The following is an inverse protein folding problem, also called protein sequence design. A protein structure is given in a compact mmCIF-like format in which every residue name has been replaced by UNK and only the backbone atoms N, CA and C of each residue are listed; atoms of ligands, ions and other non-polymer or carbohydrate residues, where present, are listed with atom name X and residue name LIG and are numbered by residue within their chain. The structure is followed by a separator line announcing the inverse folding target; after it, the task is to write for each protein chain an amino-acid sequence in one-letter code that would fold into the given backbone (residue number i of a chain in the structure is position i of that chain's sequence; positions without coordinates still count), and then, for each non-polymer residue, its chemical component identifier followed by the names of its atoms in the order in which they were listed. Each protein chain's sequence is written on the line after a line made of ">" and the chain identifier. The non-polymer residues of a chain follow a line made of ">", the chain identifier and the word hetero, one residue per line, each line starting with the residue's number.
data_IF_777688696333
#
_entry.id   IF_777688696333
#
_cell.length_a   1.000
_cell.length_b   1.000
_cell.length_c   1.000
_cell.angle_alpha   90.00
_cell.angle_beta   90.00
_cell.angle_gamma   90.00
#
_symmetry.space_group_name_H-M   'P 1'
#
loop_
_entity.id
_entity.type
_entity.pdbx_description
1 polymer ?
#
# COMPACT_ATOMS: atom_id res chain seq x y z
N UNK A 1 4.99 -2.70 21.19
CA UNK A 1 5.33 -2.52 19.77
C UNK A 1 4.72 -0.90 19.61
N UNK A 2 5.76 -0.13 18.82
CA UNK A 2 5.34 1.08 18.82
C UNK A 2 4.44 1.47 17.41
N UNK A 3 3.11 1.74 16.52
CA UNK A 3 3.21 2.28 15.45
C UNK A 3 2.57 3.76 14.97
N UNK A 4 3.79 4.27 13.96
CA UNK A 4 3.97 5.27 13.48
C UNK A 4 2.41 5.25 12.60
N UNK A 5 1.33 5.84 12.59
CA UNK A 5 0.17 5.75 12.46
C UNK A 5 -0.40 7.25 11.43
N UNK A 6 -0.51 6.72 10.34
CA UNK A 6 -1.59 7.62 8.86
C UNK A 6 -2.77 7.09 8.89
N UNK A 7 -3.48 7.30 7.58
CA UNK A 7 -4.74 7.31 7.06
C UNK A 7 -5.03 5.71 6.76
N UNK A 8 -6.21 5.38 6.52
CA UNK A 8 -6.39 3.96 6.32
C UNK A 8 -7.27 2.68 7.57
N UNK A 9 -7.03 1.85 7.10
CA UNK A 9 -7.62 1.05 7.82
C UNK A 9 -6.53 0.13 8.40
N UNK A 10 -5.71 0.00 8.07
CA UNK A 10 -4.16 -1.05 8.11
C UNK A 10 -4.00 -0.68 9.51
N UNK A 11 -3.90 0.66 10.72
CA UNK A 11 -3.23 0.74 11.71
C UNK A 11 -4.31 0.38 12.47
N UNK A 12 -5.85 0.17 12.39
CA UNK A 12 -6.48 -0.31 12.99
C UNK A 12 -6.35 -1.79 13.17
N UNK A 13 -6.53 -2.63 12.17
CA UNK A 13 -6.41 -3.77 12.21
C UNK A 13 -4.87 -4.01 12.69
N UNK A 14 -4.00 -3.68 12.54
CA UNK A 14 -2.73 -4.07 13.22
C UNK A 14 -2.98 -3.83 14.47
N UNK A 15 -3.38 -3.09 15.07
CA UNK A 15 -3.76 -2.50 16.88
C UNK A 15 -4.10 -4.38 16.71
N UNK A 16 -5.40 -4.53 16.39
CA UNK A 16 -6.41 -6.05 16.97
C UNK A 16 -5.73 -6.83 16.58
N UNK A 17 -4.79 -6.74 16.01
CA UNK A 17 -4.20 -8.32 15.50
C UNK A 17 -3.01 -8.29 16.78
N UNK A 18 -1.53 -7.01 17.13
CA UNK A 18 -1.16 -7.15 17.92
C UNK A 18 -1.89 -7.80 19.34
N UNK A 19 -2.83 -7.13 19.68
CA UNK A 19 -3.00 -7.35 21.26
C UNK A 19 -3.88 -8.60 21.18
N UNK A 20 -4.55 -8.90 20.34
CA UNK A 20 -5.38 -10.44 20.63
C UNK A 20 -4.88 -11.93 19.95
N UNK A 21 -3.49 -11.36 19.11
CA UNK A 21 -2.28 -12.72 18.95
C UNK A 21 -1.34 -13.05 19.61
N UNK A 22 -0.77 -11.52 19.56
CA UNK A 22 0.66 -11.31 19.91
C UNK A 22 0.75 -11.14 21.38
N UNK A 23 -0.48 -10.81 22.25
CA UNK A 23 -0.10 -10.22 23.63
C UNK A 23 0.97 -9.10 23.94
N UNK A 24 0.54 -8.49 22.70
CA UNK A 24 1.69 -7.53 22.76
C UNK A 24 0.96 -5.82 22.90
N UNK A 25 1.72 -4.99 23.89
CA UNK A 25 0.84 -3.87 23.98
C UNK A 25 1.58 -2.97 23.06
N UNK A 26 0.64 -2.23 22.55
CA UNK A 26 0.18 -1.04 21.46
C UNK A 26 0.69 0.40 21.86
N UNK A 27 1.66 1.29 20.94
CA UNK A 27 1.63 2.71 21.49
C UNK A 27 1.79 3.29 20.21
N UNK A 28 0.51 4.02 20.23
CA UNK A 28 0.36 4.91 18.81
C UNK A 28 1.18 6.37 18.67
N UNK A 29 1.75 6.54 18.16
CA UNK A 29 1.79 7.74 17.23
C UNK A 29 0.92 8.22 16.11
N UNK A 30 -0.03 8.81 16.39
CA UNK A 30 -1.30 9.13 15.31
C UNK A 30 -1.13 10.62 14.84
N UNK A 31 -0.63 10.57 13.46
CA UNK A 31 -1.00 11.73 12.52
C UNK A 31 -2.08 12.72 12.44
N UNK A 32 -2.04 13.94 12.94
CA UNK A 32 -3.19 14.80 12.95
C UNK A 32 -3.39 15.08 11.76
N UNK A 33 -4.79 14.74 11.10
CA UNK A 33 -5.04 15.41 10.19
C UNK A 33 -5.31 14.09 8.86
N UNK A 34 -4.74 12.67 9.32
CA UNK A 34 -4.47 11.50 8.49
C UNK A 34 -4.54 10.36 9.01
N UNK A 35 -4.75 9.63 10.51
CA UNK A 35 -4.99 8.81 11.67
C UNK A 35 -6.45 8.77 12.08
N UNK A 36 -7.43 7.49 11.61
CA UNK A 36 -8.32 7.81 12.66
C UNK A 36 -8.79 7.97 13.67
N UNK A 37 -9.34 8.88 14.37
CA UNK A 37 -9.62 9.41 16.18
C UNK A 37 -9.82 8.28 17.04
N UNK A 38 -10.72 6.95 16.00
CA UNK A 38 -10.82 5.61 17.04
C UNK A 38 -9.46 4.86 17.59
N UNK A 39 -8.47 4.92 16.93
CA UNK A 39 -7.20 4.39 17.17
C UNK A 39 -7.12 4.86 18.67
N UNK A 40 -7.93 5.86 19.32
CA UNK A 40 -7.35 6.33 20.67
C UNK A 40 -7.83 4.99 21.76
N UNK A 41 -8.93 4.52 21.21
CA UNK A 41 -9.90 3.50 21.81
C UNK A 41 -9.45 1.76 21.50
N UNK A 42 -8.28 1.95 21.08
CA UNK A 42 -8.04 0.43 20.11
C UNK A 42 -6.56 0.49 20.99
N UNK A 43 -5.11 1.78 21.10
CA UNK A 43 -3.58 2.06 21.73
C UNK A 43 -4.00 1.57 23.29
N UNK A 44 -2.96 0.82 23.35
CA UNK A 44 -2.87 0.91 25.06
C UNK A 44 -2.09 2.43 25.53
N UNK A 45 -1.36 3.37 24.90
CA UNK A 45 -1.31 4.45 24.83
C UNK A 45 -0.96 5.07 23.37
N UNK A 46 -1.68 6.63 23.20
CA UNK A 46 -1.34 7.01 22.03
C UNK A 46 -1.00 8.58 22.24
N UNK A 47 0.11 9.38 21.14
CA UNK A 47 0.13 10.85 20.81
C UNK A 47 -0.24 11.18 19.74
N UNK A 48 -0.84 12.11 19.83
CA UNK A 48 -0.94 13.10 17.99
C UNK A 48 -0.34 13.80 17.78
N UNK A 49 0.31 13.43 16.88
CA UNK A 49 1.94 14.51 16.09
C UNK A 49 1.87 15.04 15.10
N UNK A 50 2.14 15.70 14.40
CA UNK A 50 2.10 16.86 13.47
C UNK A 50 3.10 16.01 12.82
N UNK A 51 2.70 16.02 10.75
CA UNK A 51 4.35 15.70 10.31
C UNK A 51 5.04 16.15 10.39
N UNK A 52 6.61 15.81 10.56
CA UNK A 52 7.36 16.30 10.78
C UNK A 52 8.01 16.40 12.51
N UNK A 53 7.25 15.97 13.40
CA UNK A 53 7.86 15.75 14.51
C UNK A 53 8.02 14.58 15.09
N UNK A 54 9.68 13.96 14.31
CA UNK A 54 10.29 12.73 14.65
C UNK A 54 10.66 12.88 15.69
N UNK A 55 11.27 13.95 16.61
CA UNK A 55 11.82 13.90 18.28
C UNK A 55 10.88 13.71 19.22
N UNK A 56 9.52 13.98 18.84
CA UNK A 56 8.29 13.89 19.31
C UNK A 56 7.71 12.68 19.67
N UNK A 57 7.86 11.76 18.54
CA UNK A 57 7.44 10.86 18.37
C UNK A 57 8.69 9.45 18.89
N UNK A 58 9.83 9.92 18.96
CA UNK A 58 11.27 9.17 19.94
C UNK A 58 11.03 9.23 21.03
N UNK A 59 10.50 10.82 21.88
CA UNK A 59 10.63 10.59 22.72
C UNK A 59 9.61 9.96 23.68
N UNK A 60 7.98 9.88 22.58
CA UNK A 60 7.00 9.29 23.40
C UNK A 60 7.48 7.71 23.51
N UNK A 61 7.82 7.10 22.25
CA UNK A 61 7.84 6.04 22.52
C UNK A 61 8.83 5.08 23.55
N UNK A 62 10.45 6.24 23.65
CA UNK A 62 11.54 5.95 24.74
C UNK A 62 10.14 5.88 25.71
N UNK A 63 9.94 6.91 26.22
CA UNK A 63 8.77 6.93 27.71
C UNK A 63 8.32 6.15 27.89
N UNK A 64 7.72 5.06 26.55
CA UNK A 64 6.63 4.05 27.16
C UNK A 64 7.49 2.52 26.98
N UNK A 65 8.77 2.48 26.81
CA UNK A 65 9.95 1.39 26.75
C UNK A 65 9.35 0.52 25.48
N UNK A 66 9.48 1.36 23.80
CA UNK A 66 9.22 0.83 22.66
C UNK A 66 10.42 0.40 22.35
N UNK A 67 10.46 -0.61 21.76
CA UNK A 67 11.58 -1.49 20.92
C UNK A 67 11.46 -1.31 19.31
N UNK A 68 10.32 -1.87 19.01
CA UNK A 68 10.32 -2.19 17.82
C UNK A 68 9.15 -1.21 17.26
N UNK A 69 9.24 -1.01 15.87
CA UNK A 69 8.24 0.28 15.44
C UNK A 69 7.55 -0.34 13.91
N UNK A 70 6.43 -0.15 13.81
CA UNK A 70 6.04 -0.06 12.34
C UNK A 70 5.26 1.05 11.84
N UNK A 71 5.72 1.39 10.58
CA UNK A 71 4.74 2.48 9.90
C UNK A 71 4.03 1.62 8.81
N UNK A 72 2.57 2.63 8.94
CA UNK A 72 1.40 1.98 8.77
C UNK A 72 0.33 3.21 8.28
N UNK A 73 -0.47 2.93 7.13
CA UNK A 73 -1.11 4.00 6.88
C UNK A 73 -0.79 5.35 5.63
N UNK A 74 -2.08 5.37 4.96
CA UNK A 74 -1.25 6.83 3.96
C UNK A 74 -1.08 8.15 4.42
N UNK A 75 -0.12 8.83 3.96
CA UNK A 75 -0.07 10.28 3.91
C UNK A 75 -0.53 10.76 2.99
N UNK A 76 -1.77 11.77 3.27
CA UNK A 76 -1.50 12.53 1.76
C UNK A 76 -0.71 13.79 1.61
N UNK A 77 -0.31 13.80 0.40
CA UNK A 77 0.58 14.96 -0.11
C UNK A 77 0.02 16.28 -0.01
N UNK A 78 -1.37 16.61 0.47
CA UNK A 78 -1.73 17.85 0.64
C UNK A 78 -1.55 18.40 1.96
N UNK A 79 -1.54 17.02 3.45
CA UNK A 79 -0.63 17.44 4.26
C UNK A 79 0.98 18.35 5.06
N UNK A 80 1.41 17.59 3.07
CA UNK A 80 2.71 18.35 3.23
C UNK A 80 2.83 19.71 3.58
N UNK A 81 2.04 20.99 2.98
CA UNK A 81 1.40 21.87 3.28
C UNK A 81 1.50 22.38 4.87
N UNK A 82 1.52 21.18 6.01
CA UNK A 82 1.09 21.05 7.38
C UNK A 82 2.08 20.79 8.43
N UNK A 83 3.52 20.72 7.15
CA UNK A 83 4.38 20.21 8.18
C UNK A 83 5.29 20.97 9.36
N UNK A 84 5.16 20.52 10.70
CA UNK A 84 5.87 20.91 11.49
C UNK A 84 7.31 20.39 11.67
N UNK A 85 8.66 20.75 10.97
CA UNK A 85 9.36 19.88 10.79
C UNK A 85 10.50 20.45 12.26
N UNK A 86 10.64 19.29 12.93
CA UNK A 86 11.98 19.36 14.17
C UNK A 86 13.10 19.39 13.50
N UNK A 87 14.17 19.24 14.53
CA UNK A 87 15.81 19.60 14.05
C UNK A 87 16.20 18.25 13.92
N UNK A 88 15.25 17.27 13.77
CA UNK A 88 15.25 15.84 13.82
C UNK A 88 15.23 15.93 11.99
N UNK A 89 13.65 15.96 12.02
CA UNK A 89 13.01 16.09 10.32
C UNK A 89 14.03 16.85 9.57
N UNK A 90 14.76 18.04 9.88
CA UNK A 90 15.12 19.02 9.00
C UNK A 90 16.56 18.34 8.64
N UNK A 91 17.69 17.55 9.48
CA UNK A 91 18.67 16.58 9.49
C UNK A 91 18.36 15.66 8.46
N UNK A 92 17.46 14.79 8.83
CA UNK A 92 16.76 14.07 7.37
C UNK A 92 16.77 14.19 5.72
N UNK A 93 15.63 16.01 5.97
CA UNK A 93 15.54 16.17 5.24
C UNK A 93 17.01 16.60 4.28
N UNK A 94 17.93 17.23 5.08
CA UNK A 94 19.44 17.64 4.46
C UNK A 94 20.14 16.74 3.52
N UNK A 95 19.67 14.99 4.21
CA UNK A 95 20.51 13.89 3.78
C UNK A 95 19.80 13.65 2.08
N UNK A 96 18.70 13.80 2.11
CA UNK A 96 17.90 13.77 0.67
C UNK A 96 18.58 14.80 -0.30
N UNK A 97 19.28 14.20 -1.35
CA UNK A 97 19.29 14.88 -2.81
C UNK A 97 17.80 15.49 -3.43
N UNK A 98 17.07 13.93 -3.07
CA UNK A 98 15.28 14.47 -3.99
C UNK A 98 14.60 14.51 -3.41
N UNK A 99 13.24 14.80 -3.17
CA UNK A 99 12.36 14.57 -2.21
C UNK A 99 11.06 13.27 -3.21
N UNK A 100 11.82 12.55 -3.53
CA UNK A 100 11.40 11.01 -3.44
C UNK A 100 10.93 10.49 -2.07
N UNK A 101 9.64 9.42 -2.58
CA UNK A 101 8.83 9.11 -1.34
C UNK A 101 9.72 7.83 -1.18
N UNK A 102 9.95 6.97 -1.63
CA UNK A 102 10.96 5.81 -0.90
C UNK A 102 12.10 6.27 -0.25
N UNK A 103 12.67 7.85 -1.00
CA UNK A 103 13.80 8.09 -0.39
C UNK A 103 13.39 8.42 1.13
N UNK A 104 12.73 9.41 1.00
CA UNK A 104 12.30 10.06 2.66
C UNK A 104 12.06 8.50 3.48
N UNK A 105 11.50 7.74 2.93
CA UNK A 105 11.09 6.71 4.02
C UNK A 105 12.15 6.19 4.58
N UNK A 106 13.25 5.32 3.84
CA UNK A 106 14.24 5.03 3.77
C UNK A 106 14.99 5.79 4.80
N UNK A 107 15.44 6.98 4.57
CA UNK A 107 15.88 7.78 5.35
C UNK A 107 15.27 7.87 7.07
N UNK A 108 13.85 7.75 6.90
CA UNK A 108 13.36 7.96 8.08
C UNK A 108 13.46 6.81 8.62
N UNK A 109 13.43 5.35 8.11
CA UNK A 109 13.96 3.90 8.99
C UNK A 109 15.25 4.22 8.93
N UNK A 110 16.07 4.54 8.48
CA UNK A 110 17.70 4.44 9.08
C UNK A 110 17.99 5.05 9.96
N UNK A 111 17.11 6.63 10.14
CA UNK A 111 17.24 7.30 11.61
C UNK A 111 16.27 7.02 12.69
N UNK A 112 15.69 6.41 12.82
CA UNK A 112 14.72 5.35 13.95
C UNK A 112 15.91 3.89 14.30
N UNK A 113 16.62 3.27 13.47
CA UNK A 113 17.34 2.18 13.39
C UNK A 113 18.77 2.87 14.39
N UNK A 114 18.84 3.87 13.90
CA UNK A 114 20.12 4.72 14.01
C UNK A 114 19.74 5.29 16.08
N UNK A 115 18.76 4.97 16.11
CA UNK A 115 18.16 5.38 17.84
C UNK A 115 17.60 4.20 18.35
N UNK A 116 18.28 3.20 17.77
CA UNK A 116 17.57 1.58 18.97
C UNK A 116 16.31 0.84 18.55
N UNK A 117 15.35 1.48 17.69
CA UNK A 117 14.67 0.92 16.72
C UNK A 117 14.81 -0.03 16.40
N UNK A 118 14.13 -1.03 16.62
CA UNK A 118 13.83 -1.94 15.42
C UNK A 118 12.30 -2.21 14.46
N UNK A 119 12.80 -1.57 13.25
CA UNK A 119 11.86 -0.91 11.87
C UNK A 119 11.41 -2.66 11.25
N UNK A 120 9.82 -2.74 11.79
CA UNK A 120 9.26 -3.81 11.04
C UNK A 120 8.56 -3.33 9.84
N UNK A 121 8.24 -4.77 9.30
CA UNK A 121 7.24 -4.52 8.24
C UNK A 121 5.49 -4.90 8.56
N UNK A 122 4.62 -3.94 8.26
CA UNK A 122 2.92 -4.63 8.12
C UNK A 122 3.49 -6.25 8.20
N UNK A 123 3.93 -6.41 6.51
CA UNK A 123 3.50 -7.79 6.20
C UNK A 123 4.46 -8.78 7.05
N UNK A 124 5.54 -8.48 7.86
CA UNK A 124 6.03 -9.60 9.12
C UNK A 124 5.22 -9.44 10.13
N UNK A 125 4.33 -8.63 10.72
CA UNK A 125 3.34 -8.56 11.64
C UNK A 125 2.06 -9.04 11.19
N UNK A 126 1.48 -9.27 10.19
CA UNK A 126 0.16 -9.77 9.54
C UNK A 126 0.74 -10.52 8.48
N UNK A 127 1.46 -11.44 7.93
CA UNK A 127 1.46 -12.28 7.06
C UNK A 127 -0.04 -12.53 6.07
N UNK A 128 -0.93 -12.66 7.34
CA UNK A 128 -2.48 -13.17 6.58
C UNK A 128 -3.33 -11.92 5.64
N UNK A 129 -2.56 -10.60 5.50
CA UNK A 129 -3.20 -9.37 4.55
C UNK A 129 -2.33 -9.17 3.37
N UNK A 130 -1.08 -10.18 3.04
CA UNK A 130 -0.37 -10.29 2.27
C UNK A 130 -1.26 -11.11 0.86
N UNK A 131 -1.29 -10.35 0.06
CA UNK A 131 -2.47 -11.20 -1.51
C UNK A 131 -1.64 -12.31 -1.51
N UNK A 132 -2.41 -13.12 -1.43
CA UNK A 132 -1.96 -14.88 -1.83
C UNK A 132 -1.84 -14.64 -3.44
N UNK A 133 -0.98 -15.89 -3.83
CA UNK A 133 -1.11 -16.15 -5.31
C UNK A 133 -2.47 -16.75 -6.21
N UNK A 134 -2.55 -16.44 -7.30
CA UNK A 134 -3.91 -16.87 -8.08
C UNK A 134 -5.20 -16.45 -8.15
N UNK A 135 -5.60 -17.05 -8.38
CA UNK A 135 -7.23 -16.38 -8.58
C UNK A 135 -7.86 -16.31 -7.87
N UNK A 136 -8.27 -14.78 -6.97
CA UNK A 136 -8.76 -14.97 -5.59
C UNK A 136 -10.58 -15.06 -5.23
N UNK A 137 -11.28 -14.79 -6.19
CA UNK A 137 -12.35 -15.02 -6.38
C UNK A 137 -13.40 -15.71 -7.64
N UNK A 138 -14.17 -15.98 -7.67
CA UNK A 138 -15.53 -16.61 -8.50
C UNK A 138 -14.74 -16.30 -10.06
N UNK A 139 -15.07 -15.09 -10.45
CA UNK A 139 -14.67 -14.84 -11.58
C UNK A 139 -13.47 -15.18 -12.02
N UNK A 140 -13.38 -15.70 -13.24
CA UNK A 140 -12.21 -16.23 -13.58
C UNK A 140 -11.26 -15.25 -15.07
N UNK A 141 -10.24 -14.79 -15.38
CA UNK A 141 -9.75 -13.99 -16.25
C UNK A 141 -9.87 -15.00 -17.74
N UNK A 142 -10.75 -13.91 -18.52
CA UNK A 142 -10.19 -14.86 -19.88
C UNK A 142 -8.67 -14.28 -20.96
N UNK A 143 -8.65 -14.41 -22.02
CA UNK A 143 -7.14 -15.02 -22.83
C UNK A 143 -7.19 -13.24 -23.20
N UNK A 144 -8.20 -12.20 -23.17
CA UNK A 144 -7.92 -11.02 -23.15
C UNK A 144 -7.59 -10.58 -21.93
N UNK A 145 -7.91 -10.73 -20.98
CA UNK A 145 -7.28 -9.69 -19.63
C UNK A 145 -6.32 -10.42 -18.75
N UNK A 146 -5.51 -11.59 -19.34
CA UNK A 146 -4.48 -11.96 -18.96
C UNK A 146 -3.39 -11.55 -19.92
N UNK A 147 -3.66 -10.97 -20.98
CA UNK A 147 -3.18 -10.34 -22.30
C UNK A 147 -2.57 -8.72 -21.27
N UNK A 148 -3.95 -8.25 -20.88
CA UNK A 148 -3.85 -6.95 -20.57
C UNK A 148 -2.81 -6.81 -19.12
N UNK A 149 -3.14 -7.96 -18.20
CA UNK A 149 -2.97 -7.90 -16.81
C UNK A 149 -1.31 -7.91 -17.04
N UNK A 150 -0.70 -8.76 -18.07
CA UNK A 150 0.56 -9.03 -18.44
C UNK A 150 1.28 -7.83 -19.00
N UNK A 151 0.88 -6.90 -19.67
CA UNK A 151 1.19 -5.63 -20.41
C UNK A 151 1.56 -4.94 -19.34
N UNK A 152 -0.04 -4.58 -18.41
CA UNK A 152 0.01 -3.84 -16.85
C UNK A 152 1.04 -4.11 -16.21
N UNK A 153 1.51 -5.30 -15.81
CA UNK A 153 2.41 -5.94 -15.02
C UNK A 153 3.79 -5.10 -15.75
N UNK A 154 4.40 -5.50 -16.43
CA UNK A 154 5.71 -5.09 -17.22
C UNK A 154 5.85 -3.14 -17.20
N UNK A 155 4.42 -2.84 -17.68
CA UNK A 155 4.48 -1.16 -17.67
C UNK A 155 4.57 -0.64 -16.01
N UNK A 156 3.79 -1.29 -15.13
CA UNK A 156 3.85 -1.05 -13.60
C UNK A 156 5.01 -1.13 -13.16
N UNK A 157 5.63 -2.15 -13.55
CA UNK A 157 7.13 -2.23 -12.86
C UNK A 157 7.98 -1.45 -13.49
N UNK A 158 8.22 -0.83 -14.59
CA UNK A 158 8.66 0.16 -15.25
C UNK A 158 8.27 1.70 -15.01
N UNK A 159 7.34 1.90 -14.50
CA UNK A 159 7.04 3.28 -14.26
C UNK A 159 7.34 3.26 -12.60
N UNK A 160 6.92 2.73 -11.94
CA UNK A 160 7.94 1.61 -10.48
C UNK A 160 9.52 2.26 -10.31
N UNK A 161 9.98 1.66 -11.10
CA UNK A 161 11.24 1.91 -11.57
C UNK A 161 12.06 3.06 -11.74
N UNK A 162 11.05 4.24 -11.87
CA UNK A 162 11.22 5.47 -11.84
C UNK A 162 10.67 6.57 -11.65
N UNK A 163 9.81 6.07 -10.05
CA UNK A 163 9.64 6.71 -8.94
C UNK A 163 7.98 7.25 -9.30
N UNK A 164 7.69 7.12 -10.50
CA UNK A 164 6.64 7.78 -11.12
C UNK A 164 5.00 7.07 -10.05
N UNK A 165 5.16 6.22 -10.08
CA UNK A 165 3.59 5.42 -9.51
C UNK A 165 4.10 3.85 -9.49
N UNK A 166 2.85 3.52 -9.39
CA UNK A 166 3.19 1.83 -9.04
C UNK A 166 1.53 1.25 -9.57
N UNK A 167 0.70 1.88 -10.30
CA UNK A 167 -0.69 1.18 -10.83
C UNK A 167 -0.77 1.88 -12.31
N UNK A 168 -1.13 1.05 -13.13
CA UNK A 168 -1.93 1.68 -14.82
C UNK A 168 -3.25 0.45 -14.78
N UNK A 169 -3.51 1.59 -15.55
CA UNK A 169 -4.94 0.91 -16.04
C UNK A 169 -4.38 0.45 -17.81
N UNK A 170 -4.92 -0.53 -17.84
CA UNK A 170 -4.95 -1.49 -19.53
C UNK A 170 -6.06 -1.75 -20.01
N UNK A 171 -6.62 -1.73 -21.31
CA UNK A 171 -7.48 -2.27 -21.58
C UNK A 171 -7.05 -2.71 -23.37
N UNK A 172 -7.22 -4.15 -23.70
CA UNK A 172 -6.94 -4.14 -25.53
C UNK A 172 -5.48 -4.21 -25.73
N UNK A 173 -4.81 -4.32 -24.37
CA UNK A 173 -3.37 -4.42 -24.74
C UNK A 173 -2.89 -2.81 -25.06
N UNK A 174 -3.57 -1.37 -24.59
CA UNK A 174 -3.35 -0.58 -24.20
C UNK A 174 -3.42 0.28 -22.95
N UNK A 175 -2.20 0.70 -22.71
CA UNK A 175 -2.38 1.54 -20.80
C UNK A 175 -3.32 3.09 -21.40
N UNK A 176 -4.32 3.09 -20.83
CA UNK A 176 -5.03 4.02 -20.64
C UNK A 176 -4.64 5.11 -19.38
N UNK A 177 -3.87 4.47 -18.67
CA UNK A 177 -4.05 5.63 -17.42
C UNK A 177 -2.63 5.10 -16.70
N UNK A 178 -1.67 5.85 -16.07
CA UNK A 178 -0.51 5.95 -15.08
C UNK A 178 -0.66 6.24 -14.23
N UNK A 179 -0.69 5.79 -12.47
CA UNK A 179 -0.70 5.88 -11.68
C UNK A 179 0.59 7.11 -10.95
N UNK A 180 0.30 8.10 -10.86
CA UNK A 180 1.16 9.57 -10.16
C UNK A 180 1.32 9.73 -9.22
N UNK A 181 1.19 10.85 -8.89
CA UNK A 181 0.95 12.25 -7.21
C UNK A 181 -0.66 12.09 -7.10
N UNK A 182 -1.34 11.64 -7.82
CA UNK A 182 -2.94 11.72 -8.02
C UNK A 182 -3.84 10.85 -7.14
N UNK A 183 -2.86 9.74 -7.22
CA UNK A 183 -3.26 8.35 -6.33
C UNK A 183 -3.96 7.31 -7.32
N UNK A 184 -3.94 5.99 -7.05
CA UNK A 184 -4.90 5.18 -7.47
C UNK A 184 -6.44 5.65 -7.77
N UNK A 185 -6.67 6.37 -6.88
CA UNK A 185 -9.00 6.64 -6.97
C UNK A 185 -8.79 7.96 -8.04
N UNK A 186 -8.49 8.83 -8.07
CA UNK A 186 -8.03 9.94 -8.81
C UNK A 186 -7.92 9.18 -10.49
N UNK A 187 -6.47 8.09 -10.65
CA UNK A 187 -6.37 7.93 -11.67
C UNK A 187 -7.27 6.89 -12.37
N UNK A 188 -8.45 5.87 -11.41
CA UNK A 188 -9.18 5.07 -11.91
C UNK A 188 -10.40 6.20 -12.44
N UNK A 189 -10.62 6.98 -11.91
CA UNK A 189 -11.98 8.14 -12.35
C UNK A 189 -11.46 8.68 -14.00
N UNK A 190 -10.57 9.29 -14.11
CA UNK A 190 -9.48 9.49 -15.39
C UNK A 190 -9.70 8.07 -16.21
N UNK A 191 -9.02 6.57 -15.99
CA UNK A 191 -9.54 5.86 -16.75
C UNK A 191 -10.92 5.35 -16.78
N UNK A 192 -11.79 5.62 -16.30
CA UNK A 192 -13.20 5.28 -16.65
C UNK A 192 -13.54 6.47 -17.42
N UNK A 193 -13.41 7.44 -17.92
CA UNK A 193 -13.66 7.94 -18.74
C UNK A 193 -12.91 8.27 -19.94
N UNK A 194 -11.59 6.92 -19.91
CA UNK A 194 -11.11 6.98 -21.47
C UNK A 194 -11.52 5.44 -21.46
N UNK A 195 -11.62 4.88 -21.16
CA UNK A 195 -12.16 2.78 -20.89
C UNK A 195 -13.38 2.35 -21.70
N UNK A 196 -13.87 3.36 -21.86
CA UNK A 196 -15.81 3.07 -21.98
C UNK A 196 -16.04 1.46 -22.18
N UNK A 197 -15.73 0.90 -20.57
CA UNK A 197 -15.56 -0.48 -20.00
C UNK A 197 -14.58 -1.11 -20.21
N UNK A 198 -14.48 -2.24 -19.57
CA UNK A 198 -13.26 -3.19 -19.87
C UNK A 198 -12.15 -3.11 -19.43
N UNK A 199 -11.31 -3.61 -19.31
CA UNK A 199 -9.90 -4.19 -18.55
C UNK A 199 -9.77 -4.25 -17.59
N UNK A 200 -8.43 -4.37 -16.98
CA UNK A 200 -8.04 -4.28 -15.83
C UNK A 200 -6.97 -3.07 -15.07
N UNK A 201 -7.01 -3.12 -13.64
CA UNK A 201 -5.68 -2.41 -12.97
C UNK A 201 -4.89 -3.29 -12.70
N UNK A 202 -3.49 -3.00 -13.02
CA UNK A 202 -2.78 -3.75 -12.75
C UNK A 202 -1.66 -2.88 -11.87
N UNK A 203 -1.70 -3.44 -10.31
CA UNK A 203 -0.96 -2.56 -9.16
C UNK A 203 0.60 -3.57 -8.03
N UNK A 204 1.51 -2.81 -8.61
CA UNK A 204 2.30 -3.83 -7.93
C UNK A 204 3.62 -3.12 -6.88
N UNK A 205 4.00 -3.89 -6.51
CA UNK A 205 4.99 -2.57 -5.65
C UNK A 205 6.41 -2.25 -6.01
N UNK A 206 6.79 -1.02 -6.30
CA UNK A 206 8.14 -0.55 -6.73
C UNK A 206 9.58 -1.49 -6.66
N UNK A 207 10.22 -1.77 -7.70
CA UNK A 207 11.26 -2.41 -7.77
C UNK A 207 11.76 -2.29 -6.58
N UNK A 208 12.39 -0.96 -6.39
CA UNK A 208 13.18 -0.51 -5.86
C UNK A 208 12.34 -0.13 -3.60
N UNK A 209 11.24 -0.56 -3.29
CA UNK A 209 10.06 -0.05 -2.79
C UNK A 209 11.14 -0.87 -1.15
N UNK A 210 10.95 -0.10 0.18
CA UNK A 210 10.84 -1.29 0.99
C UNK A 210 9.58 -1.75 1.50
N UNK A 211 8.93 -2.69 1.84
CA UNK A 211 8.05 -3.07 2.11
C UNK A 211 7.75 -2.93 3.32
N UNK A 212 8.71 -2.27 4.04
CA UNK A 212 8.42 -2.19 5.75
C UNK A 212 7.73 -0.92 5.63
N UNK A 213 7.89 -0.18 5.12
CA UNK A 213 7.70 1.52 4.86
C UNK A 213 6.40 1.77 3.96
N UNK A 214 6.60 0.85 2.68
CA UNK A 214 4.75 1.49 1.90
C UNK A 214 5.03 -0.08 1.20
N UNK A 215 3.51 -0.41 1.13
CA UNK A 215 3.03 -1.43 0.43
C UNK A 215 1.92 -0.92 -0.35
N UNK A 216 1.93 -1.46 -1.66
CA UNK A 216 0.71 -1.43 -2.31
C UNK A 216 -0.65 -2.07 -1.47
N UNK A 217 -1.79 -0.99 -1.42
CA UNK A 217 -3.32 -1.87 -0.44
C UNK A 217 -4.16 -1.57 -0.91
N UNK A 218 -5.00 -2.64 -1.32
CA UNK A 218 -6.20 -2.54 -2.15
C UNK A 218 -7.65 -3.29 -1.09
N UNK A 219 -8.54 -3.00 -1.12
CA UNK A 219 -9.35 -3.06 -0.32
C UNK A 219 -11.22 -3.16 -1.20
N UNK A 220 -12.22 -3.25 -0.29
CA UNK A 220 -13.75 -2.83 -0.61
C UNK A 220 -13.62 -1.59 -1.69
N UNK A 221 -13.04 -0.88 -1.55
CA UNK A 221 -13.11 0.79 -1.83
C UNK A 221 -12.35 0.46 -3.60
N UNK A 222 -11.63 -0.42 -3.35
CA UNK A 222 -10.88 -0.48 -4.42
C UNK A 222 -12.20 -1.13 -5.84
N UNK A 223 -12.35 -2.27 -5.04
CA UNK A 223 -13.25 -2.87 -6.40
C UNK A 223 -14.26 -2.15 -6.70
N UNK A 224 -15.08 -1.80 -5.44
CA UNK A 224 -16.03 0.01 -5.78
C UNK A 224 -15.66 0.83 -7.13
N UNK A 225 -14.10 1.40 -6.69
CA UNK A 225 -13.76 2.54 -7.55
C UNK A 225 -13.24 2.08 -9.10
N UNK A 226 -12.90 0.23 -9.05
CA UNK A 226 -13.12 -0.77 -10.29
C UNK A 226 -13.99 -0.45 -11.68
N UNK A 227 -15.44 -1.03 -10.36
CA UNK A 227 -16.47 -1.28 -11.24
C UNK A 227 -16.98 -0.14 -11.57
N UNK A 228 -16.93 1.17 -10.45
CA UNK A 228 -17.35 2.25 -10.87
C UNK A 228 -16.85 3.01 -12.15
N UNK A 229 -15.33 2.78 -12.42
CA UNK A 229 -14.99 2.97 -13.60
C UNK A 229 -14.88 2.03 -14.69
N UNK A 230 -15.71 0.78 -14.34
CA UNK A 230 -16.21 -0.15 -15.24
C UNK A 230 -15.22 -1.24 -16.09
N UNK A 231 -14.16 -0.95 -15.31
CA UNK A 231 -13.20 -1.93 -15.23
C UNK A 231 -13.42 -3.61 -14.75
N UNK A 232 -12.96 -4.54 -15.26
CA UNK A 232 -13.51 -5.95 -15.41
C UNK A 232 -12.35 -6.75 -14.18
N UNK A 233 -11.59 -5.95 -14.03
CA UNK A 233 -10.02 -7.09 -13.51
C UNK A 233 -9.33 -6.02 -12.39
N UNK A 234 -8.91 -6.50 -11.56
CA UNK A 234 -7.48 -6.29 -11.02
C UNK A 234 -6.65 -7.50 -10.47
N UNK A 235 -5.01 -6.93 -10.96
CA UNK A 235 -4.18 -7.70 -10.99
C UNK A 235 -3.35 -7.46 -9.84
N UNK A 236 -2.40 -7.81 -8.64
CA UNK A 236 -1.65 -7.47 -8.01
C UNK A 236 -0.65 -8.57 -7.53
N UNK A 237 0.59 -7.72 -7.09
CA UNK A 237 1.97 -8.04 -6.76
C UNK A 237 1.28 -9.62 -5.72
N UNK A 238 1.63 -10.48 -5.51
CA UNK A 238 1.16 -11.53 -4.51
C UNK A 238 2.56 -11.37 -3.77
N UNK A 239 2.24 -11.15 -2.28
CA UNK A 239 3.49 -11.04 -0.98
C UNK A 239 3.54 -9.61 -1.01
N UNK A 240 3.82 -9.04 -2.09
CA UNK A 240 4.02 -7.12 -2.05
C UNK A 240 3.07 -6.23 -2.00
N UNK A 241 1.65 -6.77 -1.34
CA UNK A 241 0.58 -6.10 -2.04
C UNK A 241 -0.63 -6.49 -0.84
N UNK A 242 -1.06 -5.35 0.50
CA UNK A 242 -2.32 -5.63 1.17
C UNK A 242 -3.26 -5.49 0.61
N UNK A 243 -4.30 -6.52 1.66
CA UNK A 243 -5.33 -6.26 1.26
C UNK A 243 -6.26 -6.19 2.54
N UNK A 244 -6.86 -5.16 2.60
CA UNK A 244 -7.66 -4.68 3.72
C UNK A 244 -9.20 -5.29 3.42
N UNK A 245 -9.70 -6.12 4.26
CA UNK A 245 -10.75 -7.20 4.52
C UNK A 245 -11.00 -8.17 3.28
N UNK A 246 -9.98 -9.34 3.40
CA UNK A 246 -9.86 -9.76 2.35
C UNK A 246 -11.47 -10.39 1.86
N UNK A 247 -12.02 -10.95 2.66
CA UNK A 247 -13.21 -11.53 2.90
C UNK A 247 -14.01 -10.55 2.38
N UNK A 248 -14.58 -9.40 2.79
CA UNK A 248 -15.58 -7.99 1.90
C UNK A 248 -15.12 -8.16 0.71
N UNK A 249 -13.67 -7.85 0.74
CA UNK A 249 -13.13 -7.03 -0.87
C UNK A 249 -13.23 -8.39 -1.54
N UNK A 250 -13.28 -9.62 -1.89
CA UNK A 250 -13.95 -10.81 -2.49
C UNK A 250 -15.45 -10.89 -2.40
N UNK A 251 -16.09 -10.79 -1.58
CA UNK A 251 -17.98 -10.66 -1.66
C UNK A 251 -18.00 -9.90 -2.52
N UNK A 252 -17.62 -8.57 -2.49
CA UNK A 252 -18.28 -7.62 -3.26
C UNK A 252 -17.31 -7.59 -5.00
N UNK A 253 -15.86 -8.33 -5.30
CA UNK A 253 -16.00 -8.25 -6.49
C UNK A 253 -16.46 -9.31 -7.06
N UNK A 254 -16.65 -10.43 -6.33
CA UNK A 254 -17.83 -11.53 -7.16
C UNK A 254 -19.12 -10.97 -7.16
N UNK A 255 -19.55 -9.95 -6.48
CA UNK A 255 -21.20 -9.46 -6.53
C UNK A 255 -20.77 -8.57 -7.82
N UNK A 256 -19.76 -7.53 -8.08
CA UNK A 256 -19.24 -6.66 -9.12
C UNK A 256 -19.26 -7.26 -10.71
N UNK A 257 -18.64 -8.56 -10.42
CA UNK A 257 -18.35 -9.40 -11.63
C UNK A 257 -16.79 -8.83 -12.16
N UNK A 258 -15.61 -8.52 -10.87
CA UNK A 258 -14.84 -7.80 -11.36
C UNK A 258 -13.53 -8.90 -10.68
N UNK A 259 -12.91 -9.56 -11.59
CA UNK A 259 -11.53 -10.66 -11.50
C UNK A 259 -10.89 -10.23 -10.91
N UNK A 260 -10.41 -11.33 -10.06
CA UNK A 260 -9.09 -10.91 -8.96
C UNK A 260 -7.89 -11.86 -9.20
N UNK A 261 -6.72 -10.98 -9.71
CA UNK A 261 -5.48 -11.93 -9.62
C UNK A 261 -4.44 -11.06 -8.57
N UNK A 262 -4.32 -12.43 -7.51
CA UNK A 262 -2.79 -12.31 -6.99
C UNK A 262 -1.75 -12.92 -8.23
N UNK A 263 -0.81 -11.97 -8.54
CA UNK A 263 0.25 -12.48 -9.69
C UNK A 263 2.00 -12.56 -8.40
N UNK A 264 2.67 -14.02 -9.33
CA UNK A 264 3.78 -13.77 -9.47
C UNK A 264 4.50 -13.42 -10.56
N UNK A 265 5.96 -13.05 -10.44
CA UNK A 265 6.72 -12.18 -11.29
C UNK A 265 6.69 -13.37 -12.50
N UNK A 266 7.26 -14.80 -11.86
CA UNK A 266 7.25 -15.58 -13.37
C UNK A 266 6.12 -15.86 -14.28
N UNK A 267 4.58 -15.85 -14.12
CA UNK A 267 3.40 -16.31 -14.45
C UNK A 267 3.46 -14.76 -15.64
N UNK A 268 3.76 -13.72 -14.84
CA UNK A 268 3.80 -12.32 -15.33
C UNK A 268 5.06 -12.40 -16.36
N UNK A 269 5.81 -13.08 -16.46
CA UNK A 269 7.21 -12.54 -17.16
C UNK A 269 7.17 -13.43 -18.60
N UNK A 270 6.63 -14.76 -18.51
CA UNK A 270 6.55 -16.04 -19.03
C UNK A 270 5.75 -15.43 -20.35
N UNK A 271 5.88 -14.63 -21.20
CA UNK A 271 5.81 -14.54 -23.21
C UNK A 271 5.17 -16.27 -23.14
N UNK A 272 3.76 -16.57 -23.04
CA UNK A 272 3.70 -17.84 -24.02
C UNK A 272 4.58 -18.18 -25.14
N UNK A 273 5.29 -18.79 -24.92
CA UNK A 273 6.10 -19.80 -25.37
C UNK A 273 5.84 -21.16 -25.03
N UNK A 274 5.39 -21.77 -24.08
CA UNK A 274 5.15 -22.77 -23.42
C UNK A 274 3.16 -23.29 -23.51
N UNK A 275 2.83 -23.94 -24.13
CA UNK A 275 1.73 -24.75 -24.06
C UNK A 275 2.24 -25.81 -22.94
N UNK A 276 1.47 -25.89 -22.07
CA UNK A 276 0.58 -27.54 -21.65
C UNK A 276 1.30 -27.49 -20.16
N UNK A 277 0.82 -28.37 -19.28
CA UNK A 277 -0.38 -29.13 -19.45
C UNK A 277 -1.31 -29.35 -18.60
N UNK A 278 -2.56 -29.21 -18.48
CA UNK A 278 -4.16 -29.36 -17.99
C UNK A 278 -4.01 -29.09 -16.65
#
# INVERSE_FOLDING_TARGET
>A
MGIIAGSGAIPALLIDKLRHCHHTAVVVAAHVGEADPKLTQLADAIEWVRLGQFKRILRFFHAQGVTHIVMVGGITKTQIWNIRPDTLALKIATRLKHMQDDHLLRAIAETLEERGFVVCGAHELAPELLAPVGILGHHRPNSELWQDMRLGWQMAKAIGALDIGQGVVVRERVVLAVEAVEGTDAMLQRAGKLSRGGGCLVKVSKPQQDLRLDMPTIGVATIQNLHRAGLRGLAVESGSTLIVDYIGMLAEADRLGIVVVGCDAAQMTDNMGREGPL
#
